data_IF_917477742160
#
_entry.id   IF_917477742160
#
_cell.length_a   1.000
_cell.length_b   1.000
_cell.length_c   1.000
_cell.angle_alpha   90.00
_cell.angle_beta   90.00
_cell.angle_gamma   90.00
#
_symmetry.space_group_name_H-M   'P 1'
#
loop_
_entity.id
_entity.type
_entity.pdbx_description
1 polymer ?
#
# COMPACT_ATOMS: atom_id res chain seq x y z
N UNK A 1 46.15 -18.67 18.91
CA UNK A 1 45.63 -18.49 17.96
C UNK A 1 44.00 -18.91 18.14
N UNK A 2 43.74 -19.96 18.14
CA UNK A 2 42.02 -20.68 18.46
C UNK A 2 41.12 -19.32 18.98
N UNK A 3 41.42 -18.51 19.85
CA UNK A 3 40.25 -17.65 20.77
C UNK A 3 39.82 -16.19 19.50
N UNK A 4 40.57 -16.28 18.30
CA UNK A 4 40.67 -15.30 17.88
C UNK A 4 39.69 -16.00 16.64
N UNK A 5 40.37 -17.23 16.45
CA UNK A 5 39.16 -18.07 14.79
C UNK A 5 37.96 -18.33 15.56
N UNK A 6 37.62 -18.28 17.05
CA UNK A 6 36.58 -17.76 18.18
C UNK A 6 35.33 -16.90 17.87
N UNK A 7 36.30 -15.85 17.86
CA UNK A 7 35.87 -14.60 18.06
C UNK A 7 35.00 -14.52 16.74
N UNK A 8 35.92 -14.73 15.73
CA UNK A 8 35.62 -14.53 14.16
C UNK A 8 34.22 -14.66 13.95
N UNK A 9 34.40 -16.27 14.34
CA UNK A 9 32.92 -17.37 14.30
C UNK A 9 31.79 -16.81 14.86
N UNK A 10 32.08 -15.67 16.19
CA UNK A 10 30.69 -15.45 16.76
C UNK A 10 30.03 -14.03 15.96
N UNK A 11 30.90 -13.31 15.66
CA UNK A 11 30.61 -12.29 15.07
C UNK A 11 29.98 -12.85 13.79
N UNK A 12 30.26 -13.60 12.66
CA UNK A 12 29.79 -14.33 11.33
C UNK A 12 28.37 -14.62 11.66
N UNK A 13 28.44 -15.55 13.21
CA UNK A 13 27.23 -15.66 13.53
C UNK A 13 26.00 -15.08 13.39
N UNK A 14 26.55 -14.25 14.25
CA UNK A 14 25.04 -12.71 14.83
C UNK A 14 25.09 -12.25 14.04
N UNK A 15 25.46 -11.87 12.23
CA UNK A 15 25.12 -11.69 11.07
C UNK A 15 23.88 -12.49 10.68
N UNK A 16 23.94 -13.74 10.64
CA UNK A 16 23.35 -14.94 9.98
C UNK A 16 21.64 -14.49 10.95
N UNK A 17 22.23 -14.34 12.29
CA UNK A 17 20.78 -13.66 13.18
C UNK A 17 20.39 -12.41 13.19
N UNK A 18 21.11 -11.62 12.49
CA UNK A 18 20.18 -10.66 12.11
C UNK A 18 19.17 -11.01 11.22
N UNK A 19 17.82 -10.51 11.77
CA UNK A 19 16.60 -10.94 10.71
C UNK A 19 16.78 -10.13 9.54
N UNK A 20 17.25 -10.66 8.75
CA UNK A 20 16.66 -10.73 7.24
C UNK A 20 15.84 -10.40 6.47
N UNK A 21 14.97 -10.45 7.85
CA UNK A 21 13.65 -10.24 7.19
C UNK A 21 12.82 -9.66 7.35
N UNK A 22 13.30 -8.38 7.55
CA UNK A 22 12.53 -6.93 7.59
C UNK A 22 11.27 -7.11 6.37
N UNK A 23 10.17 -7.11 7.27
CA UNK A 23 8.86 -6.98 7.05
C UNK A 23 8.60 -6.77 5.50
N UNK A 24 8.28 -7.65 4.79
CA UNK A 24 8.16 -7.51 3.64
C UNK A 24 6.54 -7.60 3.27
N UNK A 25 6.03 -7.96 4.49
CA UNK A 25 4.42 -8.49 4.35
C UNK A 25 3.84 -7.08 4.94
N UNK A 26 4.33 -5.88 5.63
CA UNK A 26 3.66 -4.46 5.42
C UNK A 26 3.22 -3.77 3.62
N UNK A 27 4.86 -3.91 2.84
CA UNK A 27 4.68 -3.05 1.96
C UNK A 27 3.57 -4.06 1.10
N UNK A 28 3.39 -5.15 1.02
CA UNK A 28 2.73 -5.77 0.35
C UNK A 28 1.02 -5.48 0.05
N UNK A 29 0.68 -5.40 1.19
CA UNK A 29 -0.74 -4.42 1.28
C UNK A 29 -0.84 -2.95 1.27
N UNK A 30 0.28 -2.23 0.83
CA UNK A 30 -0.10 -1.02 1.38
C UNK A 30 -0.71 -0.61 -0.72
N UNK A 31 -1.99 0.86 -0.15
CA UNK A 31 -2.42 1.22 -0.98
C UNK A 31 -2.62 2.76 -0.81
N UNK A 32 -1.20 3.15 -2.05
CA UNK A 32 -1.71 4.56 -2.12
C UNK A 32 -2.36 5.63 -2.68
N UNK A 33 -3.24 6.70 -1.96
CA UNK A 33 -3.67 7.59 -2.25
C UNK A 33 -3.10 8.56 -3.04
N UNK A 34 -3.21 8.85 -4.45
CA UNK A 34 -2.55 10.15 -4.87
C UNK A 34 -2.85 11.13 -5.13
N UNK A 35 -3.92 11.40 -5.28
CA UNK A 35 -4.80 12.37 -5.88
C UNK A 35 -6.19 12.38 -5.33
N UNK A 36 -6.81 13.52 -5.78
CA UNK A 36 -8.68 13.77 -4.80
C UNK A 36 -9.29 14.49 -5.63
N UNK A 37 -10.11 14.57 -6.40
CA UNK A 37 -10.96 15.07 -7.50
C UNK A 37 -12.26 15.36 -6.94
N UNK A 38 -12.95 16.89 -6.96
CA UNK A 38 -14.26 17.06 -7.00
C UNK A 38 -14.69 18.19 -8.07
N UNK A 39 -15.60 17.24 -8.96
CA UNK A 39 -16.12 17.61 -9.72
C UNK A 39 -17.87 17.55 -10.10
N UNK A 40 -18.57 18.08 -10.77
CA UNK A 40 -19.65 18.00 -10.88
C UNK A 40 -20.62 16.71 -11.91
N UNK A 41 -21.06 16.03 -11.68
CA UNK A 41 -21.54 15.25 -11.23
C UNK A 41 -22.65 14.79 -12.52
N UNK A 42 -23.12 13.49 -12.89
CA UNK A 42 -24.93 14.01 -13.72
C UNK A 42 -26.07 14.40 -12.21
N UNK A 43 -26.65 14.62 -13.33
CA UNK A 43 -28.18 15.61 -12.15
C UNK A 43 -27.68 16.21 -11.62
N UNK A 44 -26.69 17.65 -11.65
CA UNK A 44 -26.08 18.14 -10.86
C UNK A 44 -25.58 17.91 -9.33
N UNK A 45 -25.44 16.87 -9.32
CA UNK A 45 -24.55 16.35 -8.21
C UNK A 45 -23.23 16.42 -8.09
N UNK A 46 -23.01 16.57 -6.60
CA UNK A 46 -21.25 16.86 -6.59
C UNK A 46 -20.50 15.24 -6.48
N UNK A 47 -19.69 15.04 -7.55
CA UNK A 47 -18.38 14.06 -7.63
C UNK A 47 -17.60 14.13 -7.03
N UNK A 48 -17.17 12.87 -6.17
CA UNK A 48 -16.16 13.10 -5.14
C UNK A 48 -15.26 11.98 -5.23
N UNK A 49 -13.97 12.06 -6.03
CA UNK A 49 -13.17 11.09 -6.51
C UNK A 49 -12.02 11.08 -6.23
N UNK A 50 -11.34 9.43 -5.94
CA UNK A 50 -9.66 9.55 -5.11
C UNK A 50 -9.36 8.88 -6.83
N UNK A 51 -7.44 9.01 -6.97
CA UNK A 51 -7.23 7.73 -7.78
C UNK A 51 -6.22 7.39 -6.70
N UNK A 52 -5.83 5.96 -6.36
CA UNK A 52 -5.24 5.43 -5.67
C UNK A 52 -4.67 4.21 -6.25
N UNK A 53 -3.15 3.77 -6.18
CA UNK A 53 -2.13 2.44 -6.45
C UNK A 53 -2.27 0.99 -5.60
N UNK A 54 -3.09 -0.01 -5.98
CA UNK A 54 -2.54 -1.17 -5.19
C UNK A 54 -1.30 -1.95 -5.88
N UNK A 55 -0.66 -2.17 -4.79
CA UNK A 55 0.81 -2.78 -5.62
C UNK A 55 -0.14 -4.64 -5.94
N UNK A 56 0.54 -4.96 -6.94
CA UNK A 56 -0.03 -6.00 -7.80
C UNK A 56 0.98 -6.98 -7.75
N UNK A 57 1.25 -7.94 -7.01
CA UNK A 57 2.00 -9.06 -6.73
C UNK A 57 2.27 -10.14 -7.97
N UNK A 58 3.09 -9.73 -8.76
CA UNK A 58 3.46 -10.78 -9.83
C UNK A 58 4.09 -12.08 -8.86
N UNK A 59 3.46 -13.39 -9.61
CA UNK A 59 3.75 -14.33 -9.33
C UNK A 59 5.61 -15.05 -9.57
N UNK A 60 6.18 -14.20 -10.13
CA UNK A 60 7.63 -14.33 -11.22
C UNK A 60 8.29 -12.97 -10.47
N UNK A 61 8.81 -13.43 -8.59
CA UNK A 61 9.33 -12.86 -7.98
C UNK A 61 11.02 -13.19 -8.59
N UNK A 62 11.45 -13.41 -9.61
CA UNK A 62 12.54 -14.40 -9.92
C UNK A 62 13.49 -13.47 -10.61
N UNK A 63 12.66 -12.35 -11.55
CA UNK A 63 14.45 -11.32 -11.68
C UNK A 63 13.41 -9.77 -11.99
N UNK A 64 13.79 -9.16 -11.26
CA UNK A 64 14.26 -7.86 -11.49
C UNK A 64 13.63 -6.86 -11.99
N UNK A 65 11.82 -7.29 -11.99
CA UNK A 65 10.98 -6.11 -12.63
C UNK A 65 10.26 -5.44 -11.07
N UNK A 66 10.69 -4.41 -11.51
CA UNK A 66 10.23 -3.29 -10.67
C UNK A 66 8.17 -3.64 -9.98
N UNK A 67 7.67 -3.95 -9.34
CA UNK A 67 6.53 -4.11 -8.54
C UNK A 67 5.51 -3.63 -9.69
N UNK A 68 4.13 -4.58 -10.25
CA UNK A 68 3.66 -3.66 -11.08
C UNK A 68 2.57 -3.56 -10.03
N UNK A 69 1.92 -1.94 -10.35
CA UNK A 69 0.89 -1.11 -9.73
C UNK A 69 -0.47 -1.49 -10.87
N UNK A 70 -1.30 -1.16 -10.09
CA UNK A 70 -2.82 -1.10 -10.94
C UNK A 70 -2.76 0.01 -9.66
N UNK A 71 -3.35 1.20 -11.31
CA UNK A 71 -4.32 2.34 -10.55
C UNK A 71 -5.36 2.42 -10.59
N UNK A 72 -6.27 2.74 -9.74
CA UNK A 72 -7.65 2.19 -9.79
C UNK A 72 -8.27 4.18 -9.20
N UNK A 73 -9.17 4.08 -9.77
CA UNK A 73 -10.34 5.42 -9.62
C UNK A 73 -11.43 4.73 -8.29
N UNK A 74 -11.99 5.41 -7.68
CA UNK A 74 -13.15 4.90 -6.43
C UNK A 74 -13.91 6.49 -6.29
N UNK A 75 -15.04 6.50 -6.74
CA UNK A 75 -15.75 7.91 -7.15
C UNK A 75 -16.94 7.88 -6.35
N UNK A 76 -17.59 8.65 -5.76
CA UNK A 76 -19.28 8.64 -5.70
C UNK A 76 -19.52 9.82 -5.80
N UNK A 77 -20.94 9.70 -6.03
CA UNK A 77 -21.97 10.95 -6.60
C UNK A 77 -22.97 11.31 -4.95
N UNK A 78 -23.18 12.25 -5.12
CA UNK A 78 -24.80 12.62 -4.24
C UNK A 78 -24.76 14.24 -4.37
N UNK A 79 -26.09 14.69 -3.96
CA UNK A 79 -26.88 16.26 -4.21
C UNK A 79 -25.72 17.07 -3.27
N UNK A 80 -24.78 16.81 -2.57
CA UNK A 80 -23.86 18.05 -2.16
C UNK A 80 -22.73 17.20 -1.91
N UNK A 81 -21.45 18.17 -2.04
CA UNK A 81 -20.02 17.67 -2.08
C UNK A 81 -20.17 16.84 -0.07
N UNK A 82 -20.48 17.69 0.79
CA UNK A 82 -20.41 17.04 1.87
C UNK A 82 -20.86 15.76 2.29
N UNK A 83 -22.35 15.20 1.36
CA UNK A 83 -22.69 13.85 1.38
C UNK A 83 -22.07 13.04 0.39
N UNK A 84 -21.49 13.75 -0.75
CA UNK A 84 -20.59 12.55 -1.42
C UNK A 84 -19.41 12.19 -0.97
N UNK A 85 -19.28 13.08 0.27
CA UNK A 85 -17.36 12.88 1.04
C UNK A 85 -17.93 11.78 1.93
N UNK A 86 -19.06 11.79 2.63
CA UNK A 86 -19.12 11.15 3.70
C UNK A 86 -19.75 9.45 3.38
N UNK A 87 -20.09 9.86 1.82
CA UNK A 87 -20.61 8.56 1.09
C UNK A 87 -19.61 7.36 0.83
N UNK A 88 -18.24 8.60 0.03
CA UNK A 88 -16.85 7.99 -0.11
C UNK A 88 -16.20 7.59 1.15
N UNK A 89 -16.24 8.57 2.40
CA UNK A 89 -15.11 7.62 3.57
C UNK A 89 -15.84 5.95 4.13
N UNK A 90 -16.78 5.61 4.17
CA UNK A 90 -17.98 4.63 3.91
C UNK A 90 -17.50 3.64 3.11
N UNK A 91 -16.90 4.24 1.77
CA UNK A 91 -16.61 3.39 0.56
C UNK A 91 -15.41 3.16 0.89
N UNK A 92 -14.81 4.28 1.24
CA UNK A 92 -12.78 3.54 1.15
C UNK A 92 -12.97 2.81 2.12
N UNK A 93 -13.57 2.22 3.31
CA UNK A 93 -13.18 1.63 4.35
C UNK A 93 -13.86 0.05 3.74
N UNK A 94 -14.50 -0.17 3.22
CA UNK A 94 -14.64 -1.27 2.44
C UNK A 94 -13.80 -1.84 1.26
N UNK A 95 -13.21 -0.69 1.00
CA UNK A 95 -12.67 -1.00 -0.77
C UNK A 95 -10.75 -1.42 -0.59
N UNK A 96 -10.25 -0.28 0.29
CA UNK A 96 -9.00 -0.20 0.85
C UNK A 96 -9.30 -0.29 2.13
N UNK A 97 -8.12 -1.48 2.59
CA UNK A 97 -7.78 -2.11 3.54
C UNK A 97 -7.03 -0.82 4.49
N UNK A 98 -7.48 -0.12 5.27
CA UNK A 98 -6.69 1.33 5.68
C UNK A 98 -6.20 0.39 7.19
N UNK A 99 -6.15 -1.29 7.86
CA UNK A 99 -6.48 -1.51 8.72
C UNK A 99 -5.06 -2.08 9.62
N UNK A 100 -4.20 -2.01 8.18
CA UNK A 100 -3.03 -2.30 8.50
C UNK A 100 -1.76 -0.74 8.67
N UNK A 101 -1.69 -0.64 9.84
CA UNK A 101 -0.97 0.37 10.17
C UNK A 101 0.51 0.22 10.82
#
# INVERSE_FOLDING_TARGET
>A
MHHRYMLTLLMCVSLIFMPGCWDQNLLKDISLVLTSAVDQGEDDNARYSITYRKVQQSQSMQQGNSGSYLTTVLTTDAPTLRKARSNFSRSVDQKIDMSKK
#
